data_IF_031460727909
#
_entry.id   IF_031460727909
#
_cell.length_a   1.000
_cell.length_b   1.000
_cell.length_c   1.000
_cell.angle_alpha   90.00
_cell.angle_beta   90.00
_cell.angle_gamma   90.00
#
_symmetry.space_group_name_H-M   'P 1'
#
loop_
_entity.id
_entity.type
_entity.pdbx_description
1 polymer ?
#
# COMPACT_ATOMS: atom_id res chain seq x y z
N UNK A 1 -16.10 -8.23 -6.25
CA UNK A 1 -15.63 -8.96 -4.32
C UNK A 1 -16.99 -8.07 -4.03
N UNK A 2 -17.40 -8.63 -3.26
CA UNK A 2 -18.37 -7.92 -2.15
C UNK A 2 -16.82 -7.73 -0.88
N UNK A 3 -17.27 -6.60 -0.16
CA UNK A 3 -15.79 -6.14 0.74
C UNK A 3 -16.82 -7.24 2.10
N UNK A 4 -15.49 -7.92 2.63
CA UNK A 4 -15.66 -8.03 4.23
C UNK A 4 -15.86 -7.63 4.86
N UNK A 5 -17.03 -7.65 5.48
CA UNK A 5 -17.47 -6.48 6.33
C UNK A 5 -16.63 -6.69 8.02
N UNK A 6 -15.69 -6.11 8.07
CA UNK A 6 -15.05 -5.55 9.30
C UNK A 6 -14.72 -4.29 9.94
N UNK A 7 -14.48 -4.18 11.07
CA UNK A 7 -14.68 -2.56 11.29
C UNK A 7 -12.99 -2.15 11.10
N UNK A 8 -12.65 -0.77 11.26
CA UNK A 8 -11.99 0.04 11.20
C UNK A 8 -10.66 -0.77 12.03
N UNK A 9 -11.05 -0.93 13.17
CA UNK A 9 -10.36 -1.06 14.52
C UNK A 9 -9.87 -2.41 14.81
N UNK A 10 -10.94 -3.32 13.95
CA UNK A 10 -10.44 -5.26 14.00
C UNK A 10 -9.39 -5.13 12.41
N UNK A 11 -9.32 -4.20 11.80
CA UNK A 11 -8.61 -4.56 10.58
C UNK A 11 -7.53 -3.78 10.91
N UNK A 12 -8.04 -2.52 9.80
CA UNK A 12 -6.26 -1.29 9.51
C UNK A 12 -5.59 -1.07 10.88
N UNK A 13 -6.45 -0.70 11.85
CA UNK A 13 -6.29 0.04 12.97
C UNK A 13 -5.27 -0.90 13.57
N UNK A 14 -5.60 -2.03 13.83
CA UNK A 14 -4.79 -2.99 14.64
C UNK A 14 -3.69 -3.64 13.93
N UNK A 15 -3.79 -4.27 12.58
CA UNK A 15 -2.67 -4.62 11.66
C UNK A 15 -1.99 -3.88 10.88
N UNK A 16 -2.67 -2.89 10.83
CA UNK A 16 -1.59 -1.78 9.61
C UNK A 16 -0.69 -1.02 10.75
N UNK A 17 -1.73 0.06 11.31
CA UNK A 17 -1.21 1.36 12.26
C UNK A 17 -0.70 1.14 13.63
N UNK A 18 -1.29 0.29 14.19
CA UNK A 18 -0.33 -0.31 15.31
C UNK A 18 0.74 -1.24 15.23
N UNK A 19 0.71 -1.98 14.30
CA UNK A 19 1.77 -2.92 13.82
C UNK A 19 3.12 -2.11 12.94
N UNK A 20 2.98 -0.56 12.78
CA UNK A 20 3.88 0.06 12.20
C UNK A 20 4.08 -0.28 11.10
N UNK A 21 3.01 -0.61 10.03
CA UNK A 21 2.93 -0.98 8.57
C UNK A 21 2.50 0.33 7.72
N UNK A 22 1.72 1.23 8.46
CA UNK A 22 1.08 2.60 7.60
C UNK A 22 2.54 3.31 6.98
N UNK A 23 2.02 3.70 6.00
CA UNK A 23 3.04 4.11 5.19
C UNK A 23 2.10 6.06 4.69
N UNK A 24 1.36 6.20 5.92
CA UNK A 24 0.85 7.59 5.63
C UNK A 24 0.06 7.84 4.42
N UNK A 25 -0.78 6.99 3.07
CA UNK A 25 -1.06 7.46 2.04
C UNK A 25 -2.76 7.78 2.17
N UNK A 26 -3.16 7.87 3.66
CA UNK A 26 -4.23 8.97 3.62
C UNK A 26 -5.63 8.04 2.87
N UNK A 27 -5.45 6.66 2.12
CA UNK A 27 -6.66 6.44 1.01
C UNK A 27 -7.86 5.38 1.72
N UNK A 28 -7.56 5.48 3.50
CA UNK A 28 -8.14 4.84 4.36
C UNK A 28 -9.58 5.79 4.77
N UNK A 29 -8.67 6.86 4.96
CA UNK A 29 -9.72 8.21 4.96
C UNK A 29 -11.00 8.47 3.60
N UNK A 30 -9.90 8.73 2.67
CA UNK A 30 -10.71 9.14 1.16
C UNK A 30 -11.87 7.81 0.98
N UNK A 31 -11.73 6.86 0.84
CA UNK A 31 -12.85 5.79 0.61
C UNK A 31 -14.11 5.53 1.47
N UNK A 32 -13.62 5.77 2.54
CA UNK A 32 -14.57 5.76 4.01
C UNK A 32 -16.18 6.39 3.44
N UNK A 33 -17.04 5.76 3.00
CA UNK A 33 -18.13 6.69 2.50
C UNK A 33 -19.16 7.12 3.37
N UNK A 34 -18.90 7.32 4.68
CA UNK A 34 -19.41 8.01 5.95
C UNK A 34 -18.56 8.56 6.62
N UNK A 35 -17.45 8.81 6.32
CA UNK A 35 -16.44 9.88 6.81
C UNK A 35 -16.20 9.74 8.42
N UNK A 36 -15.57 8.45 8.59
CA UNK A 36 -15.50 7.97 9.85
C UNK A 36 -14.31 8.30 10.61
N UNK A 37 -13.58 8.58 9.27
CA UNK A 37 -11.55 8.34 9.84
C UNK A 37 -10.94 10.20 9.36
N UNK A 38 -10.60 10.40 9.83
CA UNK A 38 -9.84 11.88 9.87
C UNK A 38 -7.52 11.40 9.16
N UNK A 39 -7.47 12.29 8.80
CA UNK A 39 -5.79 12.26 8.76
C UNK A 39 -5.44 12.96 9.47
N UNK A 40 -4.62 13.00 10.81
CA UNK A 40 -3.54 13.43 11.61
C UNK A 40 -2.50 12.46 11.95
N UNK A 41 -1.44 13.42 11.94
CA UNK A 41 -0.44 13.24 12.26
C UNK A 41 0.04 11.62 11.80
N UNK A 42 -0.14 11.93 10.56
CA UNK A 42 0.40 11.34 9.02
C UNK A 42 -0.13 9.56 9.24
N UNK A 43 -1.37 9.52 10.19
CA UNK A 43 -2.44 8.42 10.31
C UNK A 43 -3.37 8.58 10.48
N UNK A 44 -4.74 7.33 9.90
CA UNK A 44 -6.12 7.91 9.99
C UNK A 44 -6.28 7.77 11.55
N UNK A 45 -7.37 8.24 11.98
CA UNK A 45 -7.57 8.28 12.99
C UNK A 45 -8.92 8.58 12.78
N UNK A 46 -9.84 7.46 13.93
CA UNK A 46 -11.17 7.21 13.78
C UNK A 46 -11.93 8.78 14.51
N UNK A 47 -12.60 9.25 14.25
CA UNK A 47 -13.82 10.22 14.80
C UNK A 47 -15.12 10.58 14.69
N UNK A 48 -15.52 9.46 14.14
CA UNK A 48 -17.40 9.30 14.27
C UNK A 48 -17.08 7.29 14.04
N UNK A 49 -18.25 6.76 14.74
CA UNK A 49 -18.25 5.11 15.04
C UNK A 49 -18.28 4.60 13.51
N UNK A 50 -17.79 4.05 13.20
CA UNK A 50 -17.54 2.95 12.03
C UNK A 50 -18.77 2.19 11.60
N UNK A 51 -19.38 2.23 10.40
CA UNK A 51 -20.29 1.29 9.82
C UNK A 51 -19.72 0.23 9.41
N UNK A 52 -18.61 -0.76 10.00
CA UNK A 52 -18.36 -1.71 9.90
C UNK A 52 -18.55 -1.84 7.97
N UNK A 53 -18.49 -1.63 7.59
CA UNK A 53 -18.59 -1.50 5.68
C UNK A 53 -16.75 -2.56 5.15
N UNK A 54 -15.87 -2.35 5.74
CA UNK A 54 -15.16 -2.79 5.18
C UNK A 54 -13.91 -2.29 4.17
N UNK A 55 -14.64 -1.55 3.57
CA UNK A 55 -14.05 -0.83 2.63
C UNK A 55 -12.56 -0.12 2.55
N UNK A 56 -12.24 0.42 3.47
CA UNK A 56 -11.08 0.52 4.37
C UNK A 56 -9.63 -0.83 4.42
N UNK A 57 -10.42 -1.46 4.78
CA UNK A 57 -9.19 -2.77 4.51
C UNK A 57 -9.12 -3.80 3.05
N UNK A 58 -10.08 -3.59 2.54
CA UNK A 58 -9.65 -3.52 0.88
C UNK A 58 -9.14 -2.49 0.80
N UNK A 59 -9.35 -1.43 0.55
CA UNK A 59 -8.30 -0.33 -0.38
C UNK A 59 -7.04 -0.16 0.53
N UNK A 60 -6.57 -0.99 1.29
CA UNK A 60 -5.38 -0.70 2.41
C UNK A 60 -4.16 -1.86 1.79
N UNK A 61 -3.52 -1.09 0.77
CA UNK A 61 -2.44 -2.53 0.45
C UNK A 61 -1.53 -2.99 1.28
N UNK A 62 -1.49 -2.42 2.70
CA UNK A 62 -0.86 -2.89 3.41
C UNK A 62 -1.87 -4.38 4.88
N UNK A 63 -2.96 -4.01 4.41
CA UNK A 63 -4.00 -5.44 5.02
C UNK A 63 -3.59 -6.69 4.28
N UNK A 64 -4.40 -6.28 3.11
CA UNK A 64 -4.01 -7.76 2.73
C UNK A 64 -4.04 -7.37 0.97
N UNK A 65 -2.57 -7.97 0.65
CA UNK A 65 -2.34 -7.79 -0.81
C UNK A 65 -2.71 -9.16 -1.77
N UNK A 66 -3.15 -9.08 -2.58
CA UNK A 66 -3.68 -10.66 -3.26
C UNK A 66 -2.60 -11.23 -4.19
N UNK A 67 -1.62 -11.17 -3.76
CA UNK A 67 -0.26 -11.62 -4.97
C UNK A 67 -0.33 -12.05 -5.70
N UNK A 68 -0.94 -13.79 -5.33
CA UNK A 68 -1.27 -14.81 -6.22
C UNK A 68 -2.17 -14.76 -7.36
N UNK A 69 -2.97 -13.52 -7.24
CA UNK A 69 -4.03 -12.89 -8.26
C UNK A 69 -3.21 -12.04 -9.19
N UNK A 70 -3.02 -11.47 -8.12
CA UNK A 70 -1.99 -10.26 -9.21
C UNK A 70 -0.93 -10.58 -10.50
N UNK A 71 -0.48 -11.49 -9.73
CA UNK A 71 0.43 -12.43 -10.31
C UNK A 71 -0.22 -13.49 -11.39
N UNK A 72 -1.22 -13.76 -11.13
CA UNK A 72 -1.34 -14.50 -12.17
C UNK A 72 -2.29 -13.59 -13.18
N UNK A 73 -2.67 -12.69 -12.80
CA UNK A 73 -2.92 -11.64 -13.91
C UNK A 73 -1.98 -11.16 -15.08
N UNK A 74 -1.20 -10.53 -14.24
CA UNK A 74 -0.11 -9.79 -15.28
C UNK A 74 0.82 -10.88 -16.09
N UNK A 75 0.71 -11.97 -15.09
CA UNK A 75 2.48 -12.95 -15.71
C UNK A 75 1.81 -14.05 -16.25
N UNK A 76 -0.01 -14.38 -16.71
CA UNK A 76 -0.03 -15.84 -16.23
C UNK A 76 0.16 -17.14 -15.76
N UNK A 77 0.48 -16.80 -14.95
CA UNK A 77 1.52 -17.67 -13.91
C UNK A 77 1.73 -17.28 -12.33
N UNK A 78 2.08 -17.61 -11.48
CA UNK A 78 2.51 -17.69 -9.98
C UNK A 78 3.72 -17.66 -9.60
N UNK A 79 4.18 -17.08 -8.87
CA UNK A 79 5.57 -17.39 -8.55
C UNK A 79 5.65 -18.62 -7.84
N UNK A 80 6.98 -18.93 -8.03
CA UNK A 80 7.61 -20.41 -7.65
C UNK A 80 7.91 -19.61 -5.97
N UNK A 81 8.60 -20.80 -4.88
CA UNK A 81 9.02 -20.69 -3.80
C UNK A 81 10.74 -19.63 -3.76
N UNK A 82 11.33 -20.24 -4.63
CA UNK A 82 12.61 -19.92 -4.90
C UNK A 82 12.53 -18.65 -5.99
N UNK A 83 11.45 -17.83 -6.08
CA UNK A 83 11.65 -16.40 -6.89
C UNK A 83 11.60 -15.47 -5.71
N UNK A 84 12.41 -14.94 -4.76
CA UNK A 84 12.94 -14.38 -4.34
C UNK A 84 12.23 -12.80 -4.16
N UNK A 85 12.17 -12.64 -5.86
CA UNK A 85 11.84 -10.99 -6.30
C UNK A 85 9.97 -11.14 -6.74
N UNK A 86 9.35 -12.57 -6.83
CA UNK A 86 8.47 -12.65 -7.24
C UNK A 86 8.85 -12.91 -9.19
N UNK A 87 7.56 -12.84 -9.74
CA UNK A 87 7.48 -13.02 -11.23
C UNK A 87 8.64 -11.63 -11.73
N UNK A 88 9.10 -11.72 -12.90
CA UNK A 88 9.81 -10.62 -13.74
C UNK A 88 9.84 -10.96 -14.66
N UNK A 89 10.31 -10.01 -15.74
CA UNK A 89 11.02 -9.94 -17.42
C UNK A 89 12.07 -9.62 -17.63
N UNK A 90 12.48 -9.02 -16.53
CA UNK A 90 14.20 -8.31 -16.28
C UNK A 90 14.36 -7.64 -15.23
N UNK A 91 15.43 -7.76 -14.11
CA UNK A 91 15.71 -6.82 -12.85
C UNK A 91 16.74 -5.89 -13.36
N UNK A 92 17.22 -5.14 -13.13
CA UNK A 92 17.55 -3.63 -13.37
C UNK A 92 17.81 -2.95 -11.82
N UNK A 93 19.21 -2.55 -12.03
CA UNK A 93 19.39 -1.91 -11.19
C UNK A 93 19.85 -0.14 -11.42
N UNK A 94 19.69 0.57 -11.13
CA UNK A 94 19.09 2.00 -11.20
C UNK A 94 19.91 3.06 -10.55
N UNK A 95 20.57 3.99 -10.76
CA UNK A 95 20.58 5.21 -9.63
C UNK A 95 21.05 6.46 -10.80
N UNK A 96 20.92 7.56 -10.40
CA UNK A 96 21.27 8.95 -11.32
C UNK A 96 22.76 9.20 -11.21
N UNK A 97 23.32 9.83 -11.99
CA UNK A 97 24.88 9.87 -12.40
C UNK A 97 25.02 11.38 -11.46
N UNK A 98 23.89 12.55 -12.09
CA UNK A 98 23.98 13.71 -11.63
C UNK A 98 23.86 14.00 -9.96
N UNK A 99 24.69 14.12 -9.33
CA UNK A 99 25.50 15.23 -8.66
C UNK A 99 24.65 16.27 -7.43
N UNK A 100 23.67 16.61 -8.46
CA UNK A 100 22.18 17.64 -7.64
C UNK A 100 21.42 16.89 -7.45
N UNK A 101 21.17 15.70 -8.12
CA UNK A 101 19.64 14.97 -8.14
C UNK A 101 20.03 14.11 -7.08
N UNK A 102 21.27 13.31 -6.41
CA UNK A 102 21.75 12.78 -5.63
C UNK A 102 21.28 13.25 -4.32
N UNK A 103 21.55 14.55 -4.35
CA UNK A 103 21.27 15.40 -2.97
C UNK A 103 20.23 15.53 -2.69
N UNK A 104 19.05 15.30 -3.39
CA UNK A 104 17.76 15.54 -3.26
C UNK A 104 16.79 14.39 -3.34
N UNK A 105 17.05 13.73 -4.27
CA UNK A 105 16.35 11.86 -4.52
C UNK A 105 15.72 11.22 -3.54
N UNK A 106 15.30 10.46 -3.49
CA UNK A 106 14.79 9.22 -3.15
C UNK A 106 15.11 8.05 -4.24
N UNK A 107 15.59 7.06 -3.08
CA UNK A 107 15.91 5.67 -3.59
C UNK A 107 16.66 5.47 -5.42
N UNK A 108 17.90 6.36 -4.86
CA UNK A 108 18.79 6.78 -6.45
C UNK A 108 18.42 7.27 -7.14
N UNK A 109 17.77 8.31 -7.37
CA UNK A 109 16.79 8.90 -8.60
C UNK A 109 16.57 8.37 -10.01
N UNK A 110 16.47 7.60 -10.04
CA UNK A 110 16.37 6.98 -10.95
C UNK A 110 14.70 7.65 -12.05
N UNK A 111 13.93 8.33 -10.98
CA UNK A 111 12.89 8.51 -11.30
C UNK A 111 12.71 10.29 -11.75
N UNK A 112 13.44 11.30 -10.85
CA UNK A 112 13.79 12.00 -11.17
C UNK A 112 14.86 12.37 -12.25
N UNK A 113 16.10 11.47 -12.44
CA UNK A 113 16.65 12.00 -13.86
C UNK A 113 16.08 11.46 -14.89
N UNK A 114 14.56 11.39 -15.39
CA UNK A 114 13.42 11.18 -16.06
C UNK A 114 12.54 11.92 -16.67
N UNK A 115 12.52 12.98 -15.15
CA UNK A 115 11.04 14.03 -15.73
C UNK A 115 12.51 15.35 -15.65
#
# INVERSE_FOLDING_TARGET
MKPVKVSFEESIAKAVVEAGRCVGCGTCVLVCPFNCLEYANEKPKLVKECKVCGICAQACPQYEFPSSTIEKLVFSRKRKTDEAFGVYRRLVLARAADSQILKVCQDGGAVTAIL
#
